data_IF_451564713112
#
_entry.id   IF_451564713112
#
_cell.length_a   1.000
_cell.length_b   1.000
_cell.length_c   1.000
_cell.angle_alpha   90.00
_cell.angle_beta   90.00
_cell.angle_gamma   90.00
#
_symmetry.space_group_name_H-M   'P 1'
#
loop_
_entity.id
_entity.type
_entity.pdbx_description
1 polymer ?
#
# COMPACT_ATOMS: atom_id res chain seq x y z
N UNK A 1 -2.40 -13.04 -16.31
CA UNK A 1 -1.49 -13.12 -15.49
C UNK A 1 -1.81 -12.65 -14.15
N UNK A 2 -1.13 -12.82 -13.01
CA UNK A 2 -1.43 -12.84 -12.09
C UNK A 2 -1.25 -11.46 -11.25
N UNK A 3 -2.10 -11.01 -10.78
CA UNK A 3 -2.29 -9.89 -10.26
C UNK A 3 -1.24 -10.04 -8.44
N UNK A 4 -0.36 -9.10 -8.04
CA UNK A 4 0.33 -8.83 -6.66
C UNK A 4 -0.12 -7.71 -5.96
N UNK A 5 -0.13 -8.01 -4.89
CA UNK A 5 -0.03 -6.73 -3.99
C UNK A 5 1.14 -6.90 -3.24
N UNK A 6 1.39 -5.60 -3.16
CA UNK A 6 2.73 -4.81 -2.48
C UNK A 6 2.22 -4.34 -1.06
N UNK A 7 2.52 -4.80 -0.03
CA UNK A 7 2.35 -4.00 1.30
C UNK A 7 4.09 -3.45 1.11
N UNK A 8 4.04 -2.10 0.83
CA UNK A 8 5.21 -1.15 1.38
C UNK A 8 4.99 -0.39 2.35
N UNK A 9 6.02 -0.21 3.39
CA UNK A 9 6.14 0.70 4.52
C UNK A 9 6.95 1.83 4.02
N UNK A 10 6.53 2.89 3.93
CA UNK A 10 7.30 4.25 3.66
C UNK A 10 8.01 4.58 4.61
N UNK A 11 8.43 4.22 5.98
CA UNK A 11 9.06 4.47 7.17
C UNK A 11 7.96 5.79 7.75
N UNK A 12 8.94 6.15 9.06
CA UNK A 12 7.91 7.13 9.88
C UNK A 12 7.80 8.50 9.52
N UNK A 13 7.55 8.57 8.17
CA UNK A 13 6.69 9.51 6.95
C UNK A 13 7.48 10.77 6.89
N UNK A 14 9.00 10.03 6.32
CA UNK A 14 10.16 10.89 5.92
C UNK A 14 10.11 10.15 4.96
N UNK A 15 9.83 10.75 3.44
CA UNK A 15 10.21 10.35 2.20
C UNK A 15 11.46 9.15 1.94
N UNK A 16 12.76 10.07 2.65
CA UNK A 16 13.76 9.78 2.91
C UNK A 16 14.50 8.05 3.26
N UNK A 17 12.90 7.81 3.93
CA UNK A 17 13.40 6.40 4.60
C UNK A 17 12.71 5.24 4.03
N UNK A 18 11.77 5.66 2.58
CA UNK A 18 11.25 4.37 1.88
C UNK A 18 12.55 3.75 1.03
N UNK A 19 12.69 2.70 1.20
CA UNK A 19 13.89 1.73 0.63
C UNK A 19 13.79 1.97 -1.07
N UNK A 20 14.60 1.64 -2.05
CA UNK A 20 14.85 1.62 -3.03
C UNK A 20 13.38 0.75 -3.98
N UNK A 21 13.14 -0.16 -3.42
CA UNK A 21 12.12 -1.25 -4.18
C UNK A 21 11.12 -0.84 -4.09
N UNK A 22 10.77 0.03 -2.78
CA UNK A 22 9.59 0.94 -2.53
C UNK A 22 9.42 1.53 -3.34
N UNK A 23 10.25 2.30 -4.00
CA UNK A 23 10.01 3.06 -4.81
C UNK A 23 9.36 3.13 -6.46
N UNK A 24 10.69 1.95 -6.61
CA UNK A 24 10.04 1.15 -8.07
C UNK A 24 8.87 0.89 -8.19
N UNK A 25 9.00 -0.37 -6.75
CA UNK A 25 6.55 -0.17 -6.91
C UNK A 25 5.91 0.86 -6.97
N UNK A 26 6.31 2.02 -6.82
CA UNK A 26 5.41 2.86 -6.57
C UNK A 26 5.67 3.55 -8.21
N UNK A 27 6.27 3.32 -8.64
CA UNK A 27 6.62 4.46 -9.88
C UNK A 27 6.01 3.15 -10.93
N UNK A 28 5.84 1.89 -11.04
CA UNK A 28 5.78 0.69 -11.44
C UNK A 28 3.98 0.65 -11.45
N UNK A 29 3.25 0.98 -9.93
CA UNK A 29 2.45 0.26 -9.81
C UNK A 29 0.75 0.69 -10.74
N UNK A 30 -0.13 -0.10 -10.82
CA UNK A 30 -1.09 -0.14 -11.28
C UNK A 30 -2.25 0.97 -10.60
N UNK A 31 -1.85 0.54 -9.36
CA UNK A 31 -3.26 0.89 -8.28
C UNK A 31 -2.11 1.29 -7.08
N UNK A 32 -2.81 2.45 -6.12
CA UNK A 32 -1.78 2.83 -4.76
C UNK A 32 -3.10 2.40 -4.09
N UNK A 33 -2.98 1.75 -2.92
CA UNK A 33 -3.69 2.78 -1.44
C UNK A 33 -2.62 2.57 -0.48
N UNK A 34 -3.06 3.72 -0.45
CA UNK A 34 -2.50 4.27 1.32
C UNK A 34 -3.68 5.50 1.94
N UNK A 35 -2.83 5.23 3.38
CA UNK A 35 -3.62 5.61 4.14
C UNK A 35 -3.44 7.31 4.91
N UNK A 36 -2.23 7.50 4.78
CA UNK A 36 -1.17 8.78 5.35
C UNK A 36 -0.96 9.47 4.84
N UNK A 37 -1.10 10.98 4.99
CA UNK A 37 -1.24 12.06 4.22
C UNK A 37 0.61 12.53 3.80
N UNK A 38 1.61 11.73 4.79
CA UNK A 38 2.89 12.13 4.35
C UNK A 38 3.27 11.49 3.70
N UNK A 39 2.29 10.71 3.15
CA UNK A 39 2.55 9.77 1.89
C UNK A 39 2.48 10.49 0.55
N UNK A 40 1.56 11.68 0.65
CA UNK A 40 1.88 12.47 -0.87
C UNK A 40 2.84 12.71 -1.42
N UNK A 41 4.09 12.72 -1.17
CA UNK A 41 5.01 13.00 -2.09
C UNK A 41 5.80 12.00 -2.88
N UNK A 42 5.26 10.80 -2.57
CA UNK A 42 5.35 9.90 -3.25
C UNK A 42 4.46 9.37 -4.62
N UNK A 43 3.66 9.82 -4.69
CA UNK A 43 2.54 10.06 -5.68
C UNK A 43 2.60 10.85 -6.85
N UNK A 44 3.94 11.85 -6.75
CA UNK A 44 4.97 11.84 -8.07
C UNK A 44 4.98 11.46 -8.82
N UNK A 45 5.84 10.15 -8.21
CA UNK A 45 6.67 8.84 -8.65
C UNK A 45 5.43 8.11 -9.55
N UNK A 46 4.50 8.51 -9.12
CA UNK A 46 3.28 7.44 -9.96
C UNK A 46 3.31 7.61 -11.68
N UNK A 47 3.01 6.60 -11.93
CA UNK A 47 2.92 6.58 -13.63
C UNK A 47 1.45 7.34 -13.81
N UNK A 48 1.28 7.81 -15.31
CA UNK A 48 -0.06 8.28 -15.65
C UNK A 48 -1.36 7.65 -15.40
N UNK A 49 -1.43 6.21 -15.44
CA UNK A 49 -2.50 5.39 -15.80
C UNK A 49 -3.06 4.52 -14.22
N UNK A 50 -1.55 5.05 -13.45
CA UNK A 50 -2.34 4.23 -11.71
C UNK A 50 -3.30 5.08 -11.02
N UNK A 51 -3.84 3.84 -10.81
CA UNK A 51 -5.17 4.61 -9.82
C UNK A 51 -4.30 4.64 -8.23
N UNK A 52 -4.99 5.91 -7.87
CA UNK A 52 -4.25 6.47 -6.56
C UNK A 52 -5.79 6.85 -5.84
N UNK A 53 -5.77 5.72 -4.61
CA UNK A 53 -7.05 5.88 -3.84
C UNK A 53 -6.40 6.24 -1.75
N UNK A 54 -7.01 7.05 -2.08
CA UNK A 54 -6.62 7.25 -0.24
C UNK A 54 -7.64 6.73 0.69
N UNK A 55 -7.07 6.21 1.31
CA UNK A 55 -7.78 5.31 2.33
C UNK A 55 -8.19 5.82 3.80
N UNK A 56 -7.63 7.09 4.10
CA UNK A 56 -7.40 7.75 5.36
C UNK A 56 -8.26 8.72 5.76
N UNK A 57 -8.24 9.36 6.87
CA UNK A 57 -9.19 10.56 7.03
C UNK A 57 -8.83 11.35 6.24
N UNK A 58 -10.11 12.30 5.91
CA UNK A 58 -9.76 13.41 5.17
C UNK A 58 -10.84 14.70 5.64
N UNK A 59 -10.88 15.79 5.42
CA UNK A 59 -11.70 16.48 5.65
C UNK A 59 -13.05 16.05 4.76
N UNK A 60 -14.10 16.50 5.89
CA UNK A 60 -15.40 15.68 5.43
C UNK A 60 -15.55 14.75 5.10
N UNK A 61 -14.60 13.33 5.59
CA UNK A 61 -15.30 11.88 5.08
C UNK A 61 -13.98 11.25 6.05
N UNK A 62 -14.60 10.12 6.63
CA UNK A 62 -13.95 9.44 7.35
C UNK A 62 -12.94 8.24 6.56
N UNK A 63 -11.90 7.83 7.32
CA UNK A 63 -11.28 6.81 7.05
C UNK A 63 -12.05 5.47 6.60
N UNK A 64 -11.27 4.69 5.39
CA UNK A 64 -11.90 3.42 5.06
C UNK A 64 -11.64 2.54 6.77
N UNK A 65 -12.22 1.44 6.91
CA UNK A 65 -12.23 0.72 7.92
C UNK A 65 -11.04 -0.60 7.22
N UNK A 66 -10.46 -1.07 8.24
CA UNK A 66 -9.33 -2.03 7.80
C UNK A 66 -10.35 -3.47 6.65
N UNK A 67 -11.09 -3.30 6.97
CA UNK A 67 -12.18 -4.65 6.08
C UNK A 67 -12.45 -3.86 4.69
N UNK A 68 -12.84 -2.18 4.74
CA UNK A 68 -12.98 -1.51 3.48
C UNK A 68 -11.69 -1.49 2.22
N UNK A 69 -10.94 -1.57 3.46
CA UNK A 69 -9.26 -1.72 2.94
C UNK A 69 -8.97 -3.14 2.32
N UNK A 70 -9.29 -3.68 2.89
CA UNK A 70 -9.09 -5.05 2.82
C UNK A 70 -9.86 -6.00 1.45
N UNK A 71 -11.34 -5.50 1.23
CA UNK A 71 -12.42 -5.95 -0.08
C UNK A 71 -11.54 -5.00 -0.51
N UNK A 72 -11.08 -3.23 -1.04
CA UNK A 72 -10.74 -2.48 -1.46
C UNK A 72 -9.25 -3.37 -2.51
N UNK A 73 -8.50 -3.85 -1.88
CA UNK A 73 -7.16 -4.33 -2.85
C UNK A 73 -7.82 -6.00 -3.43
N UNK A 74 -8.95 -6.51 -2.80
CA UNK A 74 -9.57 -7.22 -3.31
C UNK A 74 -9.94 -7.21 -4.50
N UNK A 75 -10.62 -6.43 -4.78
CA UNK A 75 -11.06 -6.00 -5.98
C UNK A 75 -10.46 -5.41 -7.05
N UNK A 76 -9.76 -4.81 -6.71
CA UNK A 76 -8.30 -4.27 -7.60
C UNK A 76 -7.34 -5.38 -8.04
N UNK A 77 -7.08 -6.45 -7.20
CA UNK A 77 -6.43 -7.63 -7.95
C UNK A 77 -7.95 -8.36 -8.81
N UNK A 78 -9.01 -8.38 -8.41
CA UNK A 78 -9.65 -8.96 -9.34
C UNK A 78 -10.46 -8.38 -10.78
N UNK A 79 -10.24 -6.76 -10.78
CA UNK A 79 -10.24 -5.87 -11.61
C UNK A 79 -9.20 -6.04 -12.57
N UNK A 80 -8.07 -7.63 -13.23
CA UNK A 80 -7.19 -7.58 -14.03
C UNK A 80 -6.10 -7.08 -13.41
N UNK A 81 -5.70 -6.01 -12.77
CA UNK A 81 -4.48 -4.45 -12.56
C UNK A 81 -3.14 -6.15 -11.72
N UNK A 82 -2.49 -5.98 -12.43
CA UNK A 82 -0.91 -6.96 -11.76
C UNK A 82 -0.27 -6.01 -10.90
N UNK A 83 -0.05 -4.83 -10.61
CA UNK A 83 0.61 -4.32 -9.35
C UNK A 83 -0.10 -3.20 -8.41
N UNK A 84 -0.42 -3.75 -7.62
CA UNK A 84 -1.19 -3.10 -6.43
C UNK A 84 -0.32 -3.05 -5.15
N UNK A 85 -0.42 -1.50 -5.02
CA UNK A 85 0.73 -1.26 -3.96
C UNK A 85 -0.58 -0.77 -2.91
N UNK A 86 0.02 -0.95 -1.48
CA UNK A 86 -0.37 -0.44 -0.26
C UNK A 86 0.86 -0.24 0.24
N UNK A 87 0.13 1.15 0.59
CA UNK A 87 1.41 2.40 1.38
C UNK A 87 1.17 2.74 2.42
N UNK A 88 1.63 2.26 3.13
CA UNK A 88 1.57 2.43 4.68
C UNK A 88 2.65 3.52 5.44
N UNK A 89 2.39 3.81 6.51
CA UNK A 89 3.36 4.82 7.03
C UNK A 89 4.25 3.92 8.27
N UNK A 90 5.45 3.69 8.10
CA UNK A 90 6.12 2.78 9.03
C UNK A 90 6.16 1.03 8.30
N UNK A 91 7.09 0.13 9.54
CA UNK A 91 6.34 -1.28 9.12
C UNK A 91 5.43 -1.62 9.11
N UNK A 92 4.70 -2.32 7.54
CA UNK A 92 3.53 -2.85 7.81
C UNK A 92 3.62 -3.70 9.06
N UNK A 93 4.38 -4.66 9.71
CA UNK A 93 3.90 -5.70 10.18
C UNK A 93 4.49 -4.78 12.10
N UNK A 94 4.64 -3.80 12.17
CA UNK A 94 5.39 -3.04 13.16
C UNK A 94 4.06 -2.44 13.70
N UNK A 95 2.96 -1.76 13.38
CA UNK A 95 1.50 -1.46 13.70
C UNK A 95 0.57 -2.34 13.70
N UNK A 96 0.46 -3.45 13.11
CA UNK A 96 -0.26 -4.65 13.67
C UNK A 96 -1.39 -4.89 12.28
N UNK A 97 -1.52 -3.60 11.43
CA UNK A 97 -2.82 -3.64 10.43
C UNK A 97 -2.29 -4.80 9.07
N UNK A 98 -1.00 -4.78 8.65
CA UNK A 98 -0.47 -5.31 7.66
C UNK A 98 -0.70 -6.84 7.94
N UNK A 99 -0.66 -7.85 9.35
CA UNK A 99 -0.90 -8.88 9.07
C UNK A 99 -2.31 -9.44 8.29
N UNK A 100 -3.11 -8.55 9.38
CA UNK A 100 -5.17 -8.09 8.76
C UNK A 100 -4.97 -8.46 7.63
N UNK A 101 -4.10 -7.60 6.70
CA UNK A 101 -4.25 -7.09 5.63
C UNK A 101 -3.77 -8.81 4.68
N UNK A 102 -2.54 -9.17 4.93
CA UNK A 102 -1.90 -9.96 4.40
C UNK A 102 -2.62 -11.87 4.61
N UNK A 103 -3.40 -11.67 6.04
CA UNK A 103 -4.32 -12.92 5.77
C UNK A 103 -5.47 -13.15 4.90
N UNK A 104 -6.10 -11.53 4.72
CA UNK A 104 -7.23 -11.18 3.88
C UNK A 104 -7.01 -11.91 3.14
N UNK A 105 -5.69 -11.52 1.91
CA UNK A 105 -5.34 -11.84 0.40
C UNK A 105 -4.89 -13.13 0.29
N UNK A 106 -4.44 -13.57 1.96
CA UNK A 106 -4.30 -15.06 1.59
C UNK A 106 -5.31 -16.06 1.59
N UNK A 107 -6.26 -15.57 2.01
CA UNK A 107 -7.73 -16.34 2.22
C UNK A 107 -8.42 -16.02 0.68
N UNK A 108 -8.18 -15.11 -0.10
CA UNK A 108 -8.41 -15.17 -1.61
C UNK A 108 -7.70 -15.81 -2.41
N UNK A 109 -6.79 -16.04 -2.10
CA UNK A 109 -5.87 -16.81 -3.27
C UNK A 109 -5.20 -15.42 -3.92
N UNK A 110 -4.78 -14.48 -3.36
CA UNK A 110 -4.18 -13.58 -3.94
C UNK A 110 -2.98 -13.12 -3.87
N UNK A 111 -1.82 -13.03 -4.80
CA UNK A 111 -0.21 -13.28 -4.30
C UNK A 111 0.57 -11.94 -3.39
N UNK A 112 0.70 -11.93 -2.52
CA UNK A 112 1.05 -10.72 -2.10
C UNK A 112 2.94 -10.85 -1.70
N UNK A 113 3.23 -9.75 -1.66
CA UNK A 113 4.80 -9.17 -0.90
C UNK A 113 4.47 -8.26 0.02
N UNK A 114 6.03 -8.68 1.00
CA UNK A 114 5.87 -7.61 2.17
C UNK A 114 7.24 -6.68 1.85
N UNK A 115 7.23 -5.37 1.88
CA UNK A 115 8.49 -4.38 1.54
C UNK A 115 8.38 -3.77 2.76
N UNK A 116 9.10 -4.01 3.74
CA UNK A 116 9.87 -3.18 4.76
C UNK A 116 9.79 -2.00 5.02
N UNK A 117 9.79 -0.68 5.66
CA UNK A 117 10.49 0.54 5.47
C UNK A 117 11.51 0.12 6.07
N UNK A 118 12.53 1.53 5.97
CA UNK A 118 13.67 1.49 6.83
C UNK A 118 13.35 1.49 7.99
N UNK A 119 13.81 0.72 9.16
CA UNK A 119 13.59 0.55 10.67
C UNK A 119 14.66 1.86 11.29
N UNK A 120 14.28 2.46 12.51
CA UNK A 120 14.52 3.11 12.86
C UNK A 120 15.40 3.02 14.09
N UNK A 121 15.42 1.84 14.12
CA UNK A 121 15.85 0.75 15.18
C UNK A 121 17.02 0.26 15.10
N UNK A 122 17.90 0.88 14.16
CA UNK A 122 19.20 0.18 13.63
C UNK A 122 19.97 1.28 14.30
#
# INVERSE_FOLDING_TARGET
>A
MKSTVYLVGAGPGDPGLITVKGIELISDADAIVYDYLANDSFLKLTKKECKVIYAGKGLGFKALSQKQINKKLIDLSKSGLQKIVRLKGGDPFLFGRGGEEAEELKKNKINFEIVPGVSSAI
#
